data_IF_087602486325
#
_entry.id   IF_087602486325
#
_cell.length_a   1.000
_cell.length_b   1.000
_cell.length_c   1.000
_cell.angle_alpha   90.00
_cell.angle_beta   90.00
_cell.angle_gamma   90.00
#
_symmetry.space_group_name_H-M   'P 1'
#
loop_
_entity.id
_entity.type
_entity.pdbx_description
1 polymer ?
#
# COMPACT_ATOMS: atom_id res chain seq x y z
N UNK A 1 -32.78 -14.17 0.67
CA UNK A 1 -32.14 -13.60 2.24
C UNK A 1 -31.45 -12.39 2.16
N UNK A 2 -29.85 -12.80 1.58
CA UNK A 2 -29.05 -11.86 1.82
C UNK A 2 -29.62 -10.97 0.71
N UNK A 3 -29.97 -10.56 0.25
CA UNK A 3 -30.17 -9.44 -0.75
C UNK A 3 -31.37 -8.22 -0.87
N UNK A 4 -32.60 -9.41 0.30
CA UNK A 4 -33.27 -8.80 0.79
C UNK A 4 -33.12 -8.23 1.23
N UNK A 5 -32.40 -8.63 2.99
CA UNK A 5 -32.27 -7.69 4.13
C UNK A 5 -31.36 -6.58 3.50
N UNK A 6 -30.27 -7.06 2.84
CA UNK A 6 -29.69 -5.26 1.96
C UNK A 6 -30.16 -4.06 1.62
N UNK A 7 -31.64 -4.45 0.78
CA UNK A 7 -32.48 -3.73 -0.11
C UNK A 7 -33.10 -3.30 1.01
N UNK A 8 -33.62 -3.97 2.64
CA UNK A 8 -33.91 -3.34 3.52
C UNK A 8 -33.41 -2.39 4.36
N UNK A 9 -32.12 -2.63 4.68
CA UNK A 9 -31.30 -2.18 5.26
C UNK A 9 -30.75 -0.49 4.37
N UNK A 10 -31.08 -0.73 3.14
CA UNK A 10 -30.20 0.23 2.37
C UNK A 10 -30.49 1.78 2.28
N UNK A 11 -32.09 1.09 2.43
CA UNK A 11 -33.00 2.39 2.58
C UNK A 11 -32.30 3.26 4.23
N UNK A 12 -32.59 4.21 4.26
CA UNK A 12 -32.39 4.90 5.98
C UNK A 12 -33.82 5.06 6.36
N UNK A 13 -34.05 4.71 7.66
CA UNK A 13 -35.39 4.36 8.30
C UNK A 13 -36.13 6.12 8.27
N UNK A 14 -37.81 5.91 7.78
CA UNK A 14 -38.30 7.16 7.83
C UNK A 14 -38.29 8.36 9.43
N UNK A 15 -37.71 9.04 9.25
CA UNK A 15 -36.89 10.54 10.52
C UNK A 15 -35.69 10.59 10.55
N UNK A 16 -34.93 9.86 9.85
CA UNK A 16 -33.13 9.70 9.87
C UNK A 16 -33.13 11.36 9.49
N UNK A 17 -32.26 12.18 9.60
CA UNK A 17 -31.60 12.73 9.60
C UNK A 17 -30.46 12.75 8.01
N UNK A 18 -30.19 13.49 7.57
CA UNK A 18 -28.68 13.40 6.42
C UNK A 18 -27.86 13.41 7.32
N UNK A 19 -26.46 12.50 6.82
CA UNK A 19 -25.15 12.51 7.33
C UNK A 19 -24.69 14.11 7.39
N UNK A 20 -24.17 14.29 8.31
CA UNK A 20 -23.59 15.82 8.18
C UNK A 20 -21.85 15.42 8.83
N UNK A 21 -20.79 15.48 7.60
CA UNK A 21 -19.98 15.90 8.12
C UNK A 21 -18.87 16.89 8.67
N UNK A 22 -18.34 17.03 9.72
CA UNK A 22 -17.83 18.32 9.84
C UNK A 22 -16.49 18.72 8.73
N UNK A 23 -15.94 17.64 8.20
CA UNK A 23 -15.17 17.70 7.13
C UNK A 23 -15.13 16.53 5.84
N UNK A 24 -15.02 17.00 4.85
CA UNK A 24 -14.84 16.73 3.58
C UNK A 24 -14.33 15.34 3.48
N UNK A 25 -13.41 15.37 4.65
CA UNK A 25 -12.09 13.66 4.83
C UNK A 25 -12.27 13.69 6.37
N UNK A 26 -12.28 12.47 6.38
CA UNK A 26 -12.09 11.69 7.59
C UNK A 26 -10.74 12.25 8.37
N UNK A 27 -10.05 12.57 7.89
CA UNK A 27 -8.64 12.84 8.44
C UNK A 27 -8.06 13.68 7.43
N UNK A 28 -6.66 14.64 8.19
CA UNK A 28 -6.09 15.32 7.19
C UNK A 28 -5.38 14.63 5.98
N UNK A 29 -4.56 15.60 5.17
CA UNK A 29 -4.04 14.94 4.31
C UNK A 29 -2.09 14.08 4.36
N UNK A 30 -1.98 14.26 6.18
CA UNK A 30 -0.89 13.68 6.10
C UNK A 30 -1.04 12.28 6.92
N UNK A 31 -2.14 12.59 7.38
CA UNK A 31 -2.11 11.15 8.15
C UNK A 31 -3.23 10.06 6.84
N UNK A 32 -4.09 10.45 5.74
CA UNK A 32 -4.25 10.07 4.71
C UNK A 32 -2.95 9.50 3.92
N UNK A 33 -2.13 10.22 3.45
CA UNK A 33 -0.63 9.67 3.09
C UNK A 33 0.14 8.61 4.03
N UNK A 34 0.35 8.52 5.18
CA UNK A 34 0.77 8.04 6.07
C UNK A 34 -0.10 6.61 5.92
N UNK A 35 -1.33 6.39 6.40
CA UNK A 35 -2.16 5.21 5.81
C UNK A 35 -1.70 4.73 4.03
N UNK A 36 -1.73 4.92 3.57
CA UNK A 36 -1.20 4.92 2.11
C UNK A 36 -0.21 4.15 1.90
N UNK A 37 0.65 4.83 2.68
CA UNK A 37 2.15 3.73 3.07
C UNK A 37 2.22 2.69 3.45
N UNK A 38 1.34 3.17 4.38
CA UNK A 38 1.13 1.66 5.70
C UNK A 38 0.60 0.54 4.54
N UNK A 39 -0.59 1.22 4.30
CA UNK A 39 -1.06 -0.04 3.24
C UNK A 39 0.01 -0.96 1.62
N UNK A 40 0.63 0.28 1.39
CA UNK A 40 1.18 -0.25 -0.11
C UNK A 40 2.65 -1.06 0.80
N UNK A 41 3.13 -0.72 2.04
CA UNK A 41 4.25 -1.30 2.42
C UNK A 41 3.94 -2.96 2.77
N UNK A 42 2.40 -2.84 3.49
CA UNK A 42 1.85 -4.13 4.07
C UNK A 42 2.10 -5.39 2.34
N UNK A 43 1.26 -4.38 1.64
CA UNK A 43 0.69 -4.88 0.93
C UNK A 43 1.76 -5.28 -0.28
N UNK A 44 2.99 -5.00 -0.44
CA UNK A 44 4.29 -5.49 -0.94
C UNK A 44 4.74 -6.16 0.01
N UNK A 45 5.13 -6.35 1.23
CA UNK A 45 5.49 -7.99 1.43
C UNK A 45 4.29 -9.13 2.10
N UNK A 46 3.42 -8.74 1.20
CA UNK A 46 2.38 -9.88 1.14
C UNK A 46 2.60 -10.44 -0.23
N UNK A 47 3.01 -10.18 -0.79
CA UNK A 47 3.75 -11.31 -2.17
C UNK A 47 5.63 -10.62 -1.99
N UNK A 48 6.09 -11.76 -0.88
CA UNK A 48 7.34 -11.54 -0.52
C UNK A 48 8.62 -12.20 -2.24
N UNK A 49 8.17 -13.03 -2.64
CA UNK A 49 8.62 -13.97 -3.79
C UNK A 49 9.30 -12.66 -4.53
N UNK A 50 8.18 -12.05 -5.50
CA UNK A 50 8.66 -10.65 -6.22
C UNK A 50 9.79 -9.82 -6.21
N UNK A 51 9.77 -9.35 -4.55
CA UNK A 51 10.40 -8.45 -4.07
C UNK A 51 11.72 -8.88 -3.67
N UNK A 52 11.79 -10.30 -2.84
CA UNK A 52 12.85 -10.96 -2.71
C UNK A 52 13.55 -10.87 -3.88
N UNK A 53 13.14 -11.90 -5.06
CA UNK A 53 14.11 -11.61 -6.07
C UNK A 53 14.87 -10.30 -7.01
N UNK A 54 14.13 -9.55 -6.76
CA UNK A 54 14.10 -8.21 -7.09
C UNK A 54 15.76 -7.82 -6.14
N UNK A 55 15.00 -7.41 -4.99
CA UNK A 55 16.72 -7.71 -4.05
C UNK A 55 17.79 -8.18 -4.39
N UNK A 56 17.95 -9.89 -4.38
CA UNK A 56 18.62 -10.82 -4.52
C UNK A 56 18.94 -10.51 -6.02
N UNK A 57 19.03 -10.11 -7.38
CA UNK A 57 19.66 -10.03 -8.35
C UNK A 57 20.30 -8.55 -8.47
N UNK A 58 19.66 -7.43 -7.64
CA UNK A 58 20.05 -6.54 -7.60
C UNK A 58 21.41 -6.44 -6.64
N UNK A 59 22.03 -7.36 -5.79
CA UNK A 59 22.58 -7.51 -4.45
C UNK A 59 23.29 -8.44 -5.70
N UNK A 60 23.95 -9.49 -6.79
CA UNK A 60 24.16 -10.20 -7.08
C UNK A 60 24.95 -9.36 -8.09
N UNK A 61 24.21 -8.51 -9.10
CA UNK A 61 24.70 -7.43 -9.92
C UNK A 61 25.30 -6.74 -9.38
N UNK A 62 25.50 -6.39 -8.22
CA UNK A 62 26.48 -5.10 -7.29
C UNK A 62 27.90 -6.05 -7.20
N UNK A 63 27.38 -7.50 -6.75
CA UNK A 63 28.99 -8.05 -6.42
C UNK A 63 29.19 -8.83 -7.63
N UNK A 64 28.77 -9.32 -8.89
CA UNK A 64 29.92 -9.38 -10.09
C UNK A 64 30.59 -7.64 -10.28
N UNK A 65 29.81 -6.63 -10.45
CA UNK A 65 30.28 -5.66 -10.55
C UNK A 65 31.55 -5.51 -9.74
N UNK A 66 30.91 -5.23 -8.58
CA UNK A 66 31.99 -5.28 -7.67
C UNK A 66 33.57 -6.08 -7.53
N UNK A 67 33.35 -6.92 -7.67
CA UNK A 67 33.96 -8.56 -8.19
C UNK A 67 35.19 -8.15 -9.45
N UNK A 68 34.45 -7.98 -10.71
CA UNK A 68 35.23 -7.72 -11.81
C UNK A 68 35.85 -6.31 -11.85
N UNK A 69 35.31 -4.90 -11.52
CA UNK A 69 36.05 -3.92 -11.69
C UNK A 69 36.75 -3.73 -10.07
N UNK A 70 36.94 -4.90 -9.48
CA UNK A 70 37.72 -5.10 -8.25
C UNK A 70 39.31 -4.44 -8.50
N UNK A 71 39.84 -3.42 -7.82
CA UNK A 71 41.20 -3.02 -7.65
C UNK A 71 41.50 -2.55 -8.88
N UNK A 72 40.31 -2.20 -9.90
CA UNK A 72 40.85 -1.73 -11.50
C UNK A 72 40.95 -0.34 -11.42
N UNK A 73 40.77 0.52 -10.68
CA UNK A 73 41.08 1.81 -10.21
C UNK A 73 42.43 2.39 -9.86
N UNK A 74 43.70 1.96 -10.66
CA UNK A 74 44.68 1.74 -10.80
C UNK A 74 45.11 3.02 -12.15
N UNK A 75 45.54 4.43 -11.64
CA UNK A 75 46.01 5.47 -12.27
C UNK A 75 44.92 5.90 -12.91
#
# INVERSE_FOLDING_TARGET
ENKQLVEQLSSPISGSKDLHFHSRFPQNGWEQLKACIWKQNLSYWRSPAYNLIRIFYIFLGSVLFGLLFWQQGKR
#
